data_IF_496043158656
#
_entry.id   IF_496043158656
#
_cell.length_a   1.000
_cell.length_b   1.000
_cell.length_c   1.000
_cell.angle_alpha   90.00
_cell.angle_beta   90.00
_cell.angle_gamma   90.00
#
_symmetry.space_group_name_H-M   'P 1'
#
loop_
_entity.id
_entity.type
_entity.pdbx_description
1 polymer ?
#
# COMPACT_ATOMS: atom_id res chain seq x y z
N UNK A 1 68.56 69.06 28.77
CA UNK A 1 67.50 70.07 28.42
C UNK A 1 66.13 68.79 27.69
N UNK A 2 65.24 68.65 28.55
CA UNK A 2 63.40 68.28 28.31
C UNK A 2 63.54 67.16 27.23
N UNK A 3 63.10 66.15 27.96
CA UNK A 3 61.43 65.97 28.73
C UNK A 3 60.70 64.85 28.91
N UNK A 4 60.00 64.58 29.83
CA UNK A 4 59.36 63.46 30.45
C UNK A 4 58.18 63.01 28.94
N UNK A 5 58.15 61.63 28.98
CA UNK A 5 56.48 61.07 28.54
C UNK A 5 56.01 59.77 28.71
N UNK A 6 55.06 59.67 29.63
CA UNK A 6 54.43 58.52 29.73
C UNK A 6 54.57 57.36 28.43
N UNK A 7 54.92 56.06 28.93
CA UNK A 7 54.25 54.81 27.90
C UNK A 7 52.58 54.27 28.55
N UNK A 8 51.52 54.66 27.90
CA UNK A 8 50.14 54.01 28.00
C UNK A 8 49.91 53.36 27.67
N UNK A 9 49.54 52.12 28.15
CA UNK A 9 49.05 50.97 27.79
C UNK A 9 48.08 50.96 27.26
N UNK A 10 47.81 51.04 25.72
CA UNK A 10 46.71 50.88 25.31
C UNK A 10 46.44 49.21 24.88
N UNK A 11 45.01 48.88 25.31
CA UNK A 11 44.49 47.45 25.78
C UNK A 11 43.87 47.85 23.92
N UNK A 12 43.87 47.06 22.95
CA UNK A 12 43.17 46.52 21.50
C UNK A 12 42.11 45.75 22.44
N UNK A 13 41.10 45.77 22.77
CA UNK A 13 39.87 44.95 22.74
C UNK A 13 39.39 44.96 21.12
N UNK A 14 39.65 43.82 21.00
CA UNK A 14 38.99 43.02 19.72
C UNK A 14 37.94 42.47 19.96
N UNK A 15 36.55 43.72 19.40
CA UNK A 15 34.98 43.43 19.66
C UNK A 15 35.20 42.38 18.18
N UNK A 16 35.19 41.59 18.50
CA UNK A 16 34.73 40.11 17.66
C UNK A 16 32.98 40.30 17.02
N UNK A 17 32.66 40.89 16.24
CA UNK A 17 31.49 40.49 15.96
C UNK A 17 31.16 39.48 15.84
N UNK A 18 30.84 38.16 16.48
CA UNK A 18 30.05 37.12 15.81
C UNK A 18 28.48 37.69 14.86
N UNK A 19 28.74 38.03 13.92
CA UNK A 19 27.43 37.70 13.14
C UNK A 19 26.66 36.74 13.47
N UNK A 20 25.36 36.76 14.27
CA UNK A 20 24.09 35.70 14.16
C UNK A 20 23.73 35.22 12.73
N UNK A 21 24.51 34.53 11.98
CA UNK A 21 24.36 33.50 11.20
C UNK A 21 24.20 32.12 11.14
N UNK A 22 23.57 31.86 12.18
CA UNK A 22 22.63 30.43 12.24
C UNK A 22 21.44 30.61 11.15
N UNK A 23 22.29 30.84 9.71
CA UNK A 23 20.95 30.51 8.56
C UNK A 23 20.75 28.88 8.82
N UNK A 24 19.43 28.50 9.22
CA UNK A 24 19.01 26.91 9.47
C UNK A 24 19.25 26.60 7.96
N UNK A 25 20.68 25.71 7.84
CA UNK A 25 21.04 24.96 7.02
C UNK A 25 19.59 24.11 6.21
N UNK A 26 19.63 25.06 5.22
CA UNK A 26 17.92 24.29 4.00
C UNK A 26 18.20 22.98 4.01
N UNK A 27 17.48 22.00 4.28
CA UNK A 27 17.69 20.97 3.79
C UNK A 27 17.63 20.60 2.43
N UNK A 28 18.50 19.80 1.93
CA UNK A 28 19.05 19.31 0.62
C UNK A 28 17.65 18.41 0.45
N UNK A 29 17.13 18.47 -0.86
CA UNK A 29 16.15 17.58 -1.56
C UNK A 29 16.18 16.85 -1.60
N UNK A 30 17.49 15.41 -1.37
CA UNK A 30 16.80 14.43 -0.68
C UNK A 30 16.47 13.66 0.53
N UNK A 31 17.01 14.86 1.38
CA UNK A 31 16.65 14.72 2.86
C UNK A 31 14.73 14.99 2.95
N UNK A 32 14.42 16.38 1.98
CA UNK A 32 13.02 16.72 2.09
C UNK A 32 12.27 15.21 1.60
N UNK A 33 12.27 14.89 0.56
CA UNK A 33 11.58 13.59 -0.28
C UNK A 33 11.77 12.39 0.59
N UNK A 34 12.47 11.98 1.67
CA UNK A 34 12.43 11.07 2.19
C UNK A 34 11.94 11.39 3.75
N UNK A 35 11.62 12.50 4.17
CA UNK A 35 11.32 12.67 5.15
C UNK A 35 9.95 12.75 5.35
N UNK A 36 9.45 13.13 3.70
CA UNK A 36 8.01 13.57 3.29
C UNK A 36 7.73 12.02 3.37
N UNK A 37 8.15 10.88 2.00
CA UNK A 37 7.99 9.65 2.41
C UNK A 37 7.74 8.86 3.21
N UNK A 38 8.54 9.32 4.32
CA UNK A 38 8.54 8.71 5.58
C UNK A 38 7.31 8.69 6.36
N UNK A 39 6.46 9.85 6.16
CA UNK A 39 5.53 10.96 6.43
C UNK A 39 4.24 9.94 6.48
N UNK A 40 4.22 10.12 4.54
CA UNK A 40 3.14 9.64 3.90
C UNK A 40 3.26 7.68 3.95
N UNK A 41 4.45 7.34 4.59
CA UNK A 41 4.67 5.81 4.45
C UNK A 41 3.76 5.64 5.80
N UNK A 42 3.72 6.39 6.67
CA UNK A 42 3.55 6.21 8.28
C UNK A 42 1.84 6.61 8.22
N UNK A 43 1.39 7.21 7.47
CA UNK A 43 -0.13 8.08 7.73
C UNK A 43 -0.79 6.39 6.65
N UNK A 44 0.12 5.74 5.89
CA UNK A 44 -0.60 4.97 5.06
C UNK A 44 -0.87 3.14 5.77
N UNK A 45 0.49 2.76 7.02
CA UNK A 45 0.28 1.96 8.00
C UNK A 45 -0.37 2.39 8.88
N UNK A 46 -0.62 3.53 9.05
CA UNK A 46 -1.65 3.79 10.06
C UNK A 46 -2.89 3.39 9.87
N UNK A 47 -3.19 3.78 8.54
CA UNK A 47 -4.63 3.87 7.62
C UNK A 47 -5.04 2.02 7.75
N UNK A 48 -3.69 1.02 7.26
CA UNK A 48 -4.27 -0.06 6.83
C UNK A 48 -4.51 -0.50 8.72
N UNK A 49 -3.71 -0.47 9.78
CA UNK A 49 -3.83 -0.98 11.00
C UNK A 49 -5.37 -0.68 11.53
N UNK A 50 -5.64 0.91 11.36
CA UNK A 50 -7.48 1.32 11.49
C UNK A 50 -8.14 0.20 10.58
N UNK A 51 -8.03 0.29 9.32
CA UNK A 51 -9.24 -0.26 8.21
C UNK A 51 -9.35 -1.96 9.15
N UNK A 52 -8.31 -2.80 9.64
CA UNK A 52 -8.24 -4.39 10.01
C UNK A 52 -9.65 -4.64 11.22
N UNK A 53 -9.86 -3.15 11.41
CA UNK A 53 -11.12 -3.22 12.94
C UNK A 53 -12.45 -3.79 11.72
N UNK A 54 -12.26 -3.08 10.80
CA UNK A 54 -13.80 -2.91 10.27
C UNK A 54 -14.07 -3.77 9.48
N UNK A 55 -13.03 -4.66 8.82
CA UNK A 55 -13.40 -5.78 8.51
C UNK A 55 -14.05 -7.12 8.57
N UNK A 56 -14.52 -7.47 7.78
CA UNK A 56 -15.68 -8.88 8.60
C UNK A 56 -15.19 -9.86 6.96
N UNK A 57 -15.55 -11.13 7.42
CA UNK A 57 -16.04 -11.96 6.94
C UNK A 57 -16.99 -11.92 5.77
N UNK A 58 -15.72 -12.77 4.13
CA UNK A 58 -16.67 -11.70 2.72
C UNK A 58 -16.68 -10.70 2.33
N UNK A 59 -16.02 -9.62 3.04
CA UNK A 59 -15.72 -8.11 2.89
C UNK A 59 -14.93 -8.34 1.08
N UNK A 60 -15.53 -7.85 0.11
CA UNK A 60 -14.87 -7.48 -0.97
C UNK A 60 -13.29 -6.41 -0.82
N UNK A 61 -11.99 -6.62 -0.97
CA UNK A 61 -11.00 -5.74 -0.45
C UNK A 61 -10.27 -5.44 -1.72
N UNK A 62 -10.57 -4.16 -2.33
CA UNK A 62 -9.81 -3.65 -3.83
C UNK A 62 -8.56 -2.93 -3.88
N UNK A 63 -7.73 -3.11 -4.32
CA UNK A 63 -6.67 -2.01 -4.31
C UNK A 63 -6.21 -1.56 -6.06
N UNK A 64 -4.78 -0.82 -5.85
CA UNK A 64 -4.53 -0.24 -6.84
C UNK A 64 -2.51 -0.12 -6.61
N UNK A 65 -2.46 -0.59 -7.59
CA UNK A 65 -0.67 -1.16 -7.63
C UNK A 65 -0.08 -0.16 -8.32
N UNK A 66 1.21 0.03 -8.32
CA UNK A 66 1.85 1.14 -8.72
C UNK A 66 2.01 1.14 -10.60
N UNK A 67 1.99 -0.34 -10.31
CA UNK A 67 3.06 -0.77 -11.54
C UNK A 67 2.02 -0.53 -12.69
N UNK A 68 2.63 -0.87 -14.42
CA UNK A 68 1.98 -0.54 -15.66
C UNK A 68 1.00 -1.66 -15.79
N UNK A 69 0.59 -3.07 -15.15
CA UNK A 69 -0.24 -3.75 -15.53
C UNK A 69 -1.52 -3.52 -14.59
N UNK A 70 -1.40 -2.82 -13.49
CA UNK A 70 -2.31 -2.40 -12.51
C UNK A 70 -3.04 -1.00 -13.41
N UNK A 71 -2.29 -0.20 -13.64
CA UNK A 71 -3.11 1.29 -14.44
C UNK A 71 -3.29 0.70 -16.01
N UNK A 72 -3.24 -0.56 -16.45
CA UNK A 72 -3.92 -0.89 -17.82
C UNK A 72 -5.02 -1.43 -17.60
N UNK A 73 -5.42 -2.32 -15.88
CA UNK A 73 -6.59 -3.05 -15.73
C UNK A 73 -7.38 -1.72 -15.13
N UNK A 74 -6.98 -0.91 -14.77
CA UNK A 74 -7.92 0.25 -14.08
C UNK A 74 -8.67 0.90 -15.14
N UNK A 75 -7.91 0.94 -16.81
CA UNK A 75 -8.70 1.17 -17.99
C UNK A 75 -9.76 0.36 -18.18
N UNK A 76 -9.94 -1.06 -17.86
CA UNK A 76 -11.06 -2.00 -18.55
C UNK A 76 -12.37 -2.09 -17.16
N UNK A 77 -12.38 -0.93 -16.51
CA UNK A 77 -13.38 -0.83 -16.07
C UNK A 77 -14.01 0.75 -16.90
N UNK A 78 -14.91 0.35 -16.76
CA UNK A 78 -15.81 1.39 -18.07
C UNK A 78 -16.70 2.52 -16.89
N UNK A 79 -16.85 2.19 -15.27
CA UNK A 79 -17.44 3.69 -14.63
C UNK A 79 -16.32 3.93 -13.32
N UNK A 80 -15.46 2.95 -12.79
CA UNK A 80 -14.82 3.32 -11.59
C UNK A 80 -13.58 2.87 -11.92
N UNK A 81 -12.47 3.62 -11.95
CA UNK A 81 -11.01 3.78 -12.68
C UNK A 81 -9.92 3.15 -10.88
N UNK A 82 -10.93 3.37 -10.28
CA UNK A 82 -10.27 3.89 -8.75
C UNK A 82 -9.25 2.24 -8.63
N UNK A 83 -9.36 1.34 -9.26
CA UNK A 83 -9.22 -0.21 -8.59
C UNK A 83 -8.42 -0.99 -9.53
N UNK A 84 -7.91 -1.58 -9.62
CA UNK A 84 -6.88 -2.48 -10.59
C UNK A 84 -7.24 -3.98 -10.02
N UNK A 85 -7.37 -4.21 -9.32
CA UNK A 85 -7.62 -5.53 -8.54
C UNK A 85 -8.33 -5.65 -7.06
N UNK A 86 -9.29 -7.11 -6.98
CA UNK A 86 -9.61 -7.22 -5.89
C UNK A 86 -10.03 -8.79 -5.59
N UNK A 87 -10.14 -9.18 -4.05
CA UNK A 87 -9.91 -10.34 -3.58
C UNK A 87 -11.22 -10.04 -2.39
N UNK A 88 -11.28 -11.20 -1.96
CA UNK A 88 -12.73 -10.93 -0.41
C UNK A 88 -11.66 -11.51 0.92
N UNK A 89 -11.74 -11.44 1.74
CA UNK A 89 -11.21 -11.02 2.77
C UNK A 89 -11.74 -12.49 3.67
N UNK A 90 -10.87 -13.33 4.60
CA UNK A 90 -11.49 -14.21 5.44
C UNK A 90 -10.95 -14.25 6.64
N UNK A 91 -11.28 -14.62 7.57
CA UNK A 91 -10.52 -14.73 9.10
C UNK A 91 -10.76 -15.64 9.28
N UNK A 92 -8.86 -16.17 9.35
CA UNK A 92 -8.51 -17.59 9.78
C UNK A 92 -7.40 -17.14 10.84
N UNK A 93 -7.57 -17.87 11.73
CA UNK A 93 -6.90 -17.99 13.21
C UNK A 93 -6.21 -16.32 13.82
N UNK A 94 -7.75 -15.68 13.61
CA UNK A 94 -7.88 -14.33 14.29
C UNK A 94 -6.40 -13.44 13.28
N UNK A 95 -6.51 -13.69 11.93
CA UNK A 95 -5.83 -13.41 11.05
C UNK A 95 -6.83 -12.67 9.41
N UNK A 96 -6.74 -12.15 9.24
CA UNK A 96 -7.58 -11.37 7.81
C UNK A 96 -6.73 -11.49 6.63
N UNK A 97 -6.77 -13.02 6.23
CA UNK A 97 -6.48 -13.23 5.00
C UNK A 97 -7.61 -12.69 3.63
N UNK A 98 -6.36 -12.26 2.46
CA UNK A 98 -7.01 -12.08 1.17
C UNK A 98 -7.25 -13.09 0.15
N UNK A 99 -8.20 -13.62 0.13
CA UNK A 99 -8.31 -14.76 -0.96
C UNK A 99 -8.76 -13.92 -2.52
N UNK A 100 -7.41 -13.81 -4.20
CA UNK A 100 -7.71 -13.45 -5.09
C UNK A 100 -6.69 -14.17 -5.83
N UNK A 101 -7.26 -14.10 -7.35
CA UNK A 101 -6.49 -14.35 -8.65
C UNK A 101 -5.50 -13.23 -8.69
N UNK A 102 -4.22 -13.75 -9.53
CA UNK A 102 -3.35 -12.79 -9.70
C UNK A 102 -2.77 -13.39 -10.59
N UNK A 103 -1.61 -12.47 -11.69
CA UNK A 103 -1.14 -12.75 -12.00
C UNK A 103 0.55 -11.60 -11.84
N UNK A 104 1.38 -12.26 -12.59
CA UNK A 104 2.84 -10.55 -12.22
C UNK A 104 4.09 -11.72 -11.92
N UNK A 105 5.49 -11.35 -12.71
CA UNK A 105 6.05 -12.12 -12.26
C UNK A 105 7.22 -11.60 -10.46
N UNK A 106 6.73 -10.75 -10.11
CA UNK A 106 7.18 -10.23 -8.95
C UNK A 106 6.11 -10.45 -7.98
N UNK A 107 4.70 -10.61 -8.09
CA UNK A 107 3.59 -10.96 -7.23
C UNK A 107 3.06 -11.80 -6.78
N UNK A 108 3.40 -12.98 -7.99
CA UNK A 108 2.75 -14.29 -8.29
C UNK A 108 3.42 -14.88 -9.48
N UNK A 109 4.38 -15.39 -9.54
CA UNK A 109 5.64 -15.88 -10.42
C UNK A 109 4.50 -17.27 -10.88
N UNK A 110 3.85 -18.21 -10.58
CA UNK A 110 3.43 -19.45 -10.17
C UNK A 110 1.98 -19.47 -10.89
N UNK A 111 0.78 -17.84 -10.66
CA UNK A 111 -0.07 -17.53 -11.58
C UNK A 111 -1.15 -18.25 -10.43
N UNK A 112 -0.56 -18.92 -9.41
CA UNK A 112 -1.63 -19.61 -8.72
C UNK A 112 -2.95 -18.92 -7.76
N UNK A 113 -4.17 -19.36 -7.80
CA UNK A 113 -5.28 -18.47 -7.06
C UNK A 113 -4.10 -18.48 -5.48
N UNK A 114 -4.20 -17.23 -4.86
CA UNK A 114 -3.18 -16.93 -3.76
C UNK A 114 -4.10 -16.44 -2.73
N UNK A 115 -3.93 -16.56 -1.58
CA UNK A 115 -4.55 -16.64 -0.32
C UNK A 115 -2.58 -15.39 0.37
N UNK A 116 -3.10 -14.39 0.60
CA UNK A 116 -2.29 -13.63 1.59
C UNK A 116 -2.84 -12.95 2.88
N UNK A 117 -1.86 -12.60 3.74
CA UNK A 117 -2.20 -11.85 4.77
C UNK A 117 -2.83 -10.37 4.26
N UNK A 118 -3.75 -9.63 4.80
CA UNK A 118 -4.39 -8.53 4.40
C UNK A 118 -3.08 -7.20 4.41
N UNK A 119 -1.80 -7.55 5.66
CA UNK A 119 -1.05 -6.23 5.14
C UNK A 119 -0.12 -6.81 3.97
N UNK A 120 0.22 -7.74 3.72
CA UNK A 120 0.62 -7.77 1.98
C UNK A 120 -0.16 -7.63 1.40
N UNK A 121 -1.40 -8.16 0.90
CA UNK A 121 -2.11 -7.62 -0.23
C UNK A 121 -2.26 -6.08 -0.43
N UNK A 122 -2.24 -5.03 0.45
CA UNK A 122 -2.35 -3.70 0.79
C UNK A 122 -1.10 -2.66 1.08
N UNK A 123 0.11 -3.51 1.05
CA UNK A 123 1.30 -3.05 1.51
C UNK A 123 1.60 -1.75 0.80
N UNK A 124 1.44 -0.05 1.74
CA UNK A 124 1.79 1.16 0.84
C UNK A 124 3.08 1.08 0.48
N UNK A 125 4.21 0.00 0.29
CA UNK A 125 5.27 0.63 -0.73
C UNK A 125 4.81 0.14 -1.75
N UNK A 126 4.10 -0.92 -2.04
CA UNK A 126 3.40 -1.42 -3.28
C UNK A 126 2.46 -0.85 -3.94
N UNK A 127 1.56 -0.51 -3.05
CA UNK A 127 0.39 0.05 -3.06
C UNK A 127 -0.24 1.58 -3.23
N UNK A 128 -1.20 2.32 -3.94
CA UNK A 128 -1.16 3.82 -3.68
C UNK A 128 -2.40 3.92 -3.13
N UNK A 129 -3.72 3.00 -3.40
CA UNK A 129 -4.70 2.73 -2.29
C UNK A 129 -5.48 1.38 -2.30
N UNK A 130 -6.47 1.40 -1.31
CA UNK A 130 -7.23 0.64 -1.02
C UNK A 130 -8.80 0.70 -0.51
N UNK A 131 -9.41 0.17 -0.81
CA UNK A 131 -10.68 -0.14 -0.58
C UNK A 131 -11.82 -1.30 -0.19
N UNK A 132 -12.80 -1.14 0.99
CA UNK A 132 -13.32 -2.14 1.86
C UNK A 132 -14.32 -1.88 1.05
N UNK A 133 -15.60 -2.55 1.36
CA UNK A 133 -17.22 -2.97 0.51
C UNK A 133 -17.13 -4.41 1.10
N UNK A 134 -18.66 -4.02 1.34
CA UNK A 134 -19.61 -5.14 2.25
C UNK A 134 -20.48 -5.60 1.12
N UNK A 135 -20.60 -6.87 1.23
CA UNK A 135 -22.29 -7.53 0.37
C UNK A 135 -23.10 -7.84 1.53
N UNK A 136 -24.11 -7.48 0.90
CA UNK A 136 -25.39 -7.95 2.21
C UNK A 136 -25.66 -9.75 1.49
N UNK A 137 -24.47 -10.21 1.97
CA UNK A 137 -24.61 -11.72 2.23
C UNK A 137 -25.41 -12.31 3.20
N UNK A 138 -26.03 -13.75 3.80
CA UNK A 138 -26.59 -13.78 5.21
C UNK A 138 -24.79 -15.01 5.58
N UNK A 139 -25.03 -15.24 6.72
CA UNK A 139 -23.90 -16.04 7.17
C UNK A 139 -23.56 -17.05 6.24
N UNK A 140 -24.75 -17.89 5.72
CA UNK A 140 -24.63 -19.12 4.87
C UNK A 140 -24.23 -18.55 3.96
N UNK A 141 -24.67 -17.82 3.46
CA UNK A 141 -23.81 -17.35 1.63
C UNK A 141 -22.22 -17.09 1.79
N UNK A 142 -21.95 -16.53 3.35
CA UNK A 142 -20.57 -16.55 3.41
C UNK A 142 -19.86 -17.16 3.31
N UNK A 143 -20.60 -18.67 4.43
CA UNK A 143 -19.25 -19.73 4.05
C UNK A 143 -19.25 -19.83 3.06
N UNK A 144 -20.88 -20.84 2.17
CA UNK A 144 -20.27 -20.93 0.39
C UNK A 144 -19.55 -20.41 0.13
N UNK A 145 -19.15 -19.14 0.11
CA UNK A 145 -18.26 -18.37 -0.59
C UNK A 145 -16.70 -18.57 -0.20
N UNK A 146 -16.91 -18.49 0.86
CA UNK A 146 -15.50 -19.38 1.41
C UNK A 146 -14.51 -20.85 1.23
N UNK A 147 -15.86 -21.00 0.71
CA UNK A 147 -15.57 -22.71 0.43
C UNK A 147 -15.36 -22.66 -1.06
N UNK A 148 -15.59 -21.89 -1.82
CA UNK A 148 -15.54 -21.86 -3.26
C UNK A 148 -14.06 -21.34 -3.04
N UNK A 149 -13.81 -20.40 -2.40
CA UNK A 149 -12.15 -19.55 -2.24
C UNK A 149 -11.30 -20.55 -2.05
N UNK A 150 -11.29 -21.22 -1.04
CA UNK A 150 -10.85 -22.53 -0.17
C UNK A 150 -10.62 -23.74 -1.38
N UNK A 151 -11.57 -23.62 -1.83
CA UNK A 151 -11.31 -24.84 -3.42
C UNK A 151 -10.58 -24.09 -4.25
N UNK A 152 -10.60 -23.02 -4.90
CA UNK A 152 -9.55 -22.65 -5.73
C UNK A 152 -8.23 -22.52 -5.63
N UNK A 153 -8.14 -22.22 -4.02
CA UNK A 153 -6.60 -21.87 -3.55
C UNK A 153 -6.01 -23.19 -3.76
N UNK A 154 -6.85 -24.55 -3.22
CA UNK A 154 -6.41 -26.01 -3.25
C UNK A 154 -6.26 -26.25 -4.80
N UNK A 155 -6.80 -25.61 -5.59
CA UNK A 155 -6.70 -26.95 -6.89
C UNK A 155 -5.81 -25.95 -7.45
N UNK A 156 -5.12 -24.82 -6.87
CA UNK A 156 -4.14 -23.86 -7.72
C UNK A 156 -4.94 -23.81 -8.69
N UNK A 157 -5.89 -23.45 -9.22
CA UNK A 157 -6.41 -22.34 -9.99
C UNK A 157 -5.78 -21.48 -10.82
N UNK A 158 -5.19 -21.17 -11.95
CA UNK A 158 -4.19 -20.19 -12.57
C UNK A 158 -5.08 -19.12 -13.22
N UNK A 159 -4.45 -17.84 -12.90
CA UNK A 159 -4.99 -16.77 -13.46
C UNK A 159 -5.41 -16.90 -15.01
N UNK A 160 -6.33 -16.60 -15.44
CA UNK A 160 -6.51 -15.89 -16.81
C UNK A 160 -6.03 -14.67 -17.60
N UNK A 161 -5.26 -15.00 -18.60
CA UNK A 161 -4.59 -13.95 -19.02
C UNK A 161 -6.06 -13.40 -20.30
N UNK A 162 -6.49 -14.75 -20.37
CA UNK A 162 -7.07 -14.04 -21.69
C UNK A 162 -8.61 -13.59 -21.70
N UNK A 163 -9.31 -13.45 -20.18
CA UNK A 163 -10.36 -12.69 -19.47
C UNK A 163 -11.35 -13.82 -20.49
N UNK A 164 -11.31 -14.92 -20.66
CA UNK A 164 -12.32 -15.82 -21.10
C UNK A 164 -13.17 -16.61 -19.89
N UNK A 165 -14.25 -15.67 -19.99
CA UNK A 165 -15.43 -16.07 -19.11
C UNK A 165 -15.79 -17.64 -19.27
N UNK A 166 -15.41 -18.15 -20.28
CA UNK A 166 -15.66 -19.79 -20.73
C UNK A 166 -15.04 -21.21 -20.04
N UNK A 167 -13.45 -20.32 -19.56
CA UNK A 167 -12.83 -21.84 -18.80
C UNK A 167 -13.41 -21.38 -16.97
N UNK A 168 -13.16 -22.34 -16.52
CA UNK A 168 -13.31 -22.66 -15.04
C UNK A 168 -12.39 -22.87 -14.42
N UNK A 169 -10.85 -23.42 -15.44
CA UNK A 169 -10.16 -23.74 -15.32
C UNK A 169 -8.99 -22.74 -14.23
N UNK A 170 -9.15 -21.80 -15.52
CA UNK A 170 -8.51 -20.30 -14.93
C UNK A 170 -9.17 -19.28 -14.57
N UNK A 171 -9.15 -18.12 -13.58
CA UNK A 171 -10.14 -17.12 -13.72
C UNK A 171 -9.33 -16.15 -13.06
N UNK A 172 -10.06 -14.69 -13.60
CA UNK A 172 -9.50 -13.45 -13.33
C UNK A 172 -9.36 -12.97 -11.67
N UNK A 173 -9.50 -11.76 -11.04
CA UNK A 173 -9.79 -11.44 -9.94
C UNK A 173 -11.37 -11.06 -9.54
N UNK A 174 -11.99 -10.57 -10.93
CA UNK A 174 -13.38 -10.06 -10.39
C UNK A 174 -14.44 -11.43 -10.95
N UNK A 175 -13.66 -12.28 -11.90
CA UNK A 175 -14.69 -13.60 -12.01
C UNK A 175 -14.35 -14.43 -11.50
N UNK A 176 -13.68 -14.78 -10.62
CA UNK A 176 -13.55 -15.77 -9.46
C UNK A 176 -14.95 -15.03 -8.27
N UNK A 177 -14.41 -13.92 -8.07
CA UNK A 177 -15.71 -13.12 -7.34
C UNK A 177 -16.57 -13.20 -7.27
N UNK A 178 -17.01 -12.88 -8.55
CA UNK A 178 -18.51 -12.66 -9.66
C UNK A 178 -18.99 -14.21 -9.89
N UNK A 179 -18.04 -15.47 -10.26
CA UNK A 179 -18.43 -16.69 -10.08
C UNK A 179 -18.94 -17.96 -8.94
N UNK A 180 -18.44 -17.17 -7.53
CA UNK A 180 -18.77 -17.17 -6.65
C UNK A 180 -20.07 -17.03 -5.66
N UNK A 181 -20.30 -15.91 -6.16
CA UNK A 181 -21.36 -15.25 -5.62
C UNK A 181 -22.89 -15.42 -6.53
N UNK A 182 -23.10 -16.06 -7.58
CA UNK A 182 -23.86 -16.31 -8.25
C UNK A 182 -24.55 -17.98 -7.82
#
# INVERSE_FOLDING_TARGET
MKNSFLLAVTVFLFNSCISPIDKAKTKDVSTIVTEKYMTDLKEALDSVNAAKKYIHEGDMICRTGFDYVSQTLQNFNTVDKTYSHSGLAFIEDGKIMVYHSIAGADENPDENFKKEPFDSFVDPKRKVCFGIFRYKLTPEEIVCVALNFKDLEKRHVKFDKFFNLKDDDKQYCSEAIAKTLK
#
